data_IF_149093724581
#
_entry.id   IF_149093724581
#
_cell.length_a   1.000
_cell.length_b   1.000
_cell.length_c   1.000
_cell.angle_alpha   90.00
_cell.angle_beta   90.00
_cell.angle_gamma   90.00
#
_symmetry.space_group_name_H-M   'P 1'
#
loop_
_entity.id
_entity.type
_entity.pdbx_description
1 polymer ?
#
# COMPACT_ATOMS: atom_id res chain seq x y z
N UNK A 1 -2.21 15.86 20.17
CA UNK A 1 -2.86 15.80 18.31
C UNK A 1 -1.89 16.16 17.87
N UNK A 2 -0.80 15.63 17.39
CA UNK A 2 0.09 16.18 16.08
C UNK A 2 -0.50 16.66 14.83
N UNK A 3 -0.32 17.61 14.30
CA UNK A 3 -0.34 17.89 12.95
C UNK A 3 -0.51 17.31 11.72
N UNK A 4 0.64 16.15 12.10
CA UNK A 4 0.73 14.41 11.33
C UNK A 4 -0.23 13.65 11.50
N UNK A 5 -1.02 13.64 12.49
CA UNK A 5 -2.45 12.97 13.12
C UNK A 5 -3.43 13.59 12.50
N UNK A 6 -4.09 14.84 12.23
CA UNK A 6 -4.84 15.85 11.67
C UNK A 6 -4.95 14.63 9.52
N UNK A 7 -3.80 15.36 9.33
CA UNK A 7 -2.99 15.05 7.57
C UNK A 7 -3.56 13.53 7.61
N UNK A 8 -2.62 12.46 8.39
CA UNK A 8 -3.20 11.00 8.37
C UNK A 8 -4.84 10.76 8.09
N UNK A 9 -5.25 11.63 9.10
CA UNK A 9 -6.80 11.08 9.27
C UNK A 9 -7.58 11.78 8.29
N UNK A 10 -7.62 12.47 7.85
CA UNK A 10 -7.90 13.44 6.55
C UNK A 10 -7.71 12.54 5.23
N UNK A 11 -6.53 12.28 5.04
CA UNK A 11 -6.41 11.07 4.09
C UNK A 11 -6.68 9.84 4.15
N UNK A 12 -6.96 9.00 4.64
CA UNK A 12 -7.76 7.83 5.49
C UNK A 12 -9.27 8.06 5.27
N UNK A 13 -9.47 9.41 5.59
CA UNK A 13 -11.00 9.64 5.01
C UNK A 13 -11.61 9.90 3.80
N UNK A 14 -10.55 10.65 3.46
CA UNK A 14 -10.97 10.67 1.76
C UNK A 14 -10.48 9.19 0.78
N UNK A 15 -9.56 8.84 1.26
CA UNK A 15 -10.19 7.09 1.17
C UNK A 15 -11.20 6.22 1.49
N UNK A 16 -11.73 6.40 2.20
CA UNK A 16 -12.84 5.74 2.52
C UNK A 16 -13.95 6.12 1.55
N UNK A 17 -13.94 8.17 1.51
CA UNK A 17 -14.82 8.34 0.41
C UNK A 17 -15.07 7.87 -0.72
N UNK A 18 -13.15 7.71 -1.16
CA UNK A 18 -12.99 6.82 -2.34
C UNK A 18 -13.80 6.07 -2.80
N UNK A 19 -13.71 5.05 -1.65
CA UNK A 19 -14.27 3.56 -1.89
C UNK A 19 -15.71 3.57 -1.85
N UNK A 20 -16.29 4.43 -1.02
CA UNK A 20 -17.62 4.59 -1.31
C UNK A 20 -18.14 5.49 -2.58
N UNK A 21 -17.41 5.61 -3.34
CA UNK A 21 -17.67 5.95 -4.62
C UNK A 21 -17.27 4.94 -5.29
N UNK A 22 -16.14 4.37 -5.15
CA UNK A 22 -16.04 2.90 -6.23
C UNK A 22 -16.82 1.86 -6.15
N UNK A 23 -16.91 1.53 -4.98
CA UNK A 23 -17.85 0.63 -4.22
C UNK A 23 -17.15 -0.77 -3.95
N UNK A 24 -17.64 -1.65 -3.21
CA UNK A 24 -17.46 -2.95 -2.60
C UNK A 24 -16.18 -3.68 -4.03
N UNK A 25 -16.74 -4.13 -4.76
CA UNK A 25 -16.11 -4.79 -5.94
C UNK A 25 -14.63 -4.14 -6.30
N UNK A 26 -14.64 -2.98 -6.77
CA UNK A 26 -13.37 -2.45 -7.10
C UNK A 26 -12.41 -2.14 -6.12
N UNK A 27 -12.72 -2.07 -4.57
CA UNK A 27 -12.05 -1.84 -3.20
C UNK A 27 -11.43 -3.22 -3.37
N UNK A 28 -12.00 -4.16 -3.29
CA UNK A 28 -11.99 -5.17 -3.24
C UNK A 28 -10.53 -6.27 -4.25
N UNK A 29 -10.73 -5.58 -5.57
CA UNK A 29 -9.57 -5.60 -6.34
C UNK A 29 -8.75 -4.81 -6.27
N UNK A 30 -9.05 -3.46 -5.72
CA UNK A 30 -7.50 -2.71 -4.89
C UNK A 30 -6.97 -3.13 -4.11
N UNK A 31 -7.81 -3.72 -2.78
CA UNK A 31 -6.85 -4.74 -1.63
C UNK A 31 -5.87 -5.74 -1.84
N UNK A 32 -6.64 -6.78 -3.26
CA UNK A 32 -5.92 -7.63 -4.05
C UNK A 32 -4.86 -7.15 -4.84
N UNK A 33 -4.63 -6.32 -5.19
CA UNK A 33 -3.81 -5.34 -5.62
C UNK A 33 -2.84 -5.17 -5.16
N UNK A 34 -2.80 -4.29 -3.86
CA UNK A 34 -1.64 -4.16 -2.81
C UNK A 34 -1.10 -5.37 -2.29
N UNK A 35 -2.19 -6.43 -1.69
CA UNK A 35 -1.63 -7.85 -1.20
C UNK A 35 -0.65 -8.05 -2.31
N UNK A 36 -0.75 -8.36 -3.72
CA UNK A 36 0.00 -8.73 -4.43
C UNK A 36 1.02 -7.73 -5.30
N UNK A 37 0.56 -7.02 -4.87
CA UNK A 37 1.99 -5.73 -5.28
C UNK A 37 3.17 -6.17 -4.29
N UNK A 38 3.09 -6.07 -3.17
CA UNK A 38 3.83 -6.59 -1.93
C UNK A 38 4.66 -7.57 -2.11
N UNK A 39 3.30 -8.83 -2.43
CA UNK A 39 4.33 -10.57 -2.92
C UNK A 39 5.18 -10.21 -3.92
N UNK A 40 4.73 -9.09 -5.44
CA UNK A 40 5.69 -9.28 -6.38
C UNK A 40 7.18 -8.12 -5.65
N UNK A 41 6.37 -6.84 -5.06
CA UNK A 41 7.10 -6.02 -5.06
C UNK A 41 8.84 -6.93 -4.01
N UNK A 42 8.34 -7.62 -3.67
CA UNK A 42 9.56 -8.66 -2.67
C UNK A 42 10.33 -9.55 -3.40
N UNK A 43 9.33 -10.32 -4.01
CA UNK A 43 9.94 -10.98 -4.84
C UNK A 43 11.09 -11.22 -5.87
N UNK A 44 10.59 -9.86 -6.97
CA UNK A 44 11.26 -9.40 -7.49
C UNK A 44 11.90 -8.12 -7.96
N UNK A 45 12.65 -7.34 -6.22
CA UNK A 45 13.05 -6.89 -5.75
C UNK A 45 14.69 -6.69 -6.37
N UNK A 46 15.03 -7.63 -6.51
CA UNK A 46 16.68 -8.31 -6.71
C UNK A 46 16.48 -8.37 -8.42
N UNK A 47 15.41 -8.64 -9.15
CA UNK A 47 15.70 -8.68 -10.50
C UNK A 47 15.51 -7.12 -11.11
N UNK A 48 15.04 -6.05 -10.57
CA UNK A 48 14.31 -4.87 -10.74
C UNK A 48 15.71 -3.90 -9.91
N UNK A 49 16.38 -4.56 -9.30
CA UNK A 49 17.51 -3.73 -8.32
C UNK A 49 18.27 -3.24 -9.71
N UNK A 50 18.76 -5.09 -10.25
CA UNK A 50 19.43 -5.12 -11.55
C UNK A 50 19.56 -3.90 -12.61
N UNK A 51 18.03 -3.88 -13.34
CA UNK A 51 17.59 -3.24 -14.39
C UNK A 51 17.86 -1.78 -13.55
N UNK A 52 17.35 -1.64 -12.75
CA UNK A 52 17.72 0.26 -12.33
C UNK A 52 18.89 0.51 -12.25
N UNK A 53 20.00 -0.18 -11.20
CA UNK A 53 21.24 -0.24 -11.05
C UNK A 53 22.19 0.39 -12.27
N UNK A 54 21.64 -0.38 -13.61
CA UNK A 54 22.43 -0.25 -14.69
C UNK A 54 22.32 0.91 -15.61
N UNK A 55 20.91 1.59 -15.65
CA UNK A 55 20.01 3.26 -15.65
C UNK A 55 20.28 4.19 -15.04
N UNK A 56 20.53 4.13 -13.57
CA UNK A 56 19.98 4.92 -12.39
C UNK A 56 21.70 5.22 -11.85
N UNK A 57 22.05 6.04 -11.54
CA UNK A 57 23.00 6.21 -10.18
C UNK A 57 22.62 6.60 -9.23
N UNK A 58 21.55 5.50 -8.56
CA UNK A 58 20.76 5.53 -7.23
C UNK A 58 22.12 5.15 -6.31
N UNK A 59 22.07 5.57 -4.87
CA UNK A 59 22.68 5.15 -3.90
C UNK A 59 22.57 3.58 -3.31
N UNK A 60 23.56 2.81 -3.34
CA UNK A 60 23.14 1.37 -3.13
C UNK A 60 22.28 1.10 -1.81
N UNK A 61 22.28 2.20 -0.84
CA UNK A 61 21.06 1.96 0.71
C UNK A 61 19.48 1.85 0.02
N UNK A 62 19.31 3.14 -0.84
CA UNK A 62 18.22 3.04 -1.13
C UNK A 62 17.62 2.21 -1.87
N UNK A 63 18.74 1.91 -3.15
CA UNK A 63 18.23 1.22 -4.18
C UNK A 63 17.22 0.00 -4.25
N UNK A 64 17.32 -0.81 -3.11
CA UNK A 64 16.21 -1.94 -2.28
C UNK A 64 14.80 -1.44 -2.33
N UNK A 65 14.33 0.18 -1.96
CA UNK A 65 13.15 0.62 -1.58
C UNK A 65 12.81 0.91 -3.04
N UNK A 66 13.54 1.76 -3.95
CA UNK A 66 13.43 2.19 -4.87
C UNK A 66 12.66 1.37 -6.00
N UNK A 67 13.21 0.28 -5.78
CA UNK A 67 13.16 -1.41 -6.46
C UNK A 67 11.71 -2.05 -6.28
N UNK A 68 11.74 -2.14 -5.31
CA UNK A 68 10.35 -2.22 -4.45
C UNK A 68 9.72 -1.65 -4.66
N UNK A 69 8.99 -0.17 -4.55
CA UNK A 69 7.99 0.64 -4.96
C UNK A 69 7.93 0.32 -6.14
N UNK A 70 9.09 0.47 -7.32
CA UNK A 70 8.51 0.13 -8.74
C UNK A 70 7.95 -0.87 -9.16
N UNK A 71 8.29 -2.20 -8.45
CA UNK A 71 7.54 -3.35 -8.62
C UNK A 71 6.28 -3.20 -8.01
N UNK A 72 6.04 -2.94 -7.04
CA UNK A 72 4.68 -2.79 -6.17
C UNK A 72 3.83 -1.80 -6.85
N UNK A 73 3.96 -0.33 -7.43
CA UNK A 73 3.51 0.19 -8.11
C UNK A 73 2.69 -0.18 -9.75
N UNK A 74 3.71 -0.80 -10.73
CA UNK A 74 3.02 -1.07 -11.94
C UNK A 74 2.18 -2.53 -11.70
N UNK A 75 2.85 -3.39 -10.32
CA UNK A 75 1.49 -4.32 -10.09
C UNK A 75 0.07 -3.84 -9.51
N UNK A 76 0.19 -3.06 -8.69
CA UNK A 76 -1.11 -2.35 -8.84
C UNK A 76 -2.15 -1.44 -9.22
N UNK A 77 -1.35 -0.84 -9.99
CA UNK A 77 -1.74 -0.23 -11.90
C UNK A 77 -2.54 -1.52 -12.42
N UNK A 78 -1.17 -2.56 -12.88
CA UNK A 78 -2.02 -4.01 -13.51
C UNK A 78 -2.97 -4.59 -13.08
N UNK A 79 -3.33 -4.69 -11.90
CA UNK A 79 -4.60 -5.52 -10.88
C UNK A 79 -5.64 -4.54 -10.99
N UNK A 80 -5.47 -3.45 -10.38
CA UNK A 80 -6.48 -2.31 -10.69
C UNK A 80 -7.50 -2.09 -12.32
N UNK A 81 -6.13 -2.16 -13.03
CA UNK A 81 -6.75 -1.87 -14.96
C UNK A 81 -7.89 -2.85 -14.62
N UNK A 82 -7.30 -4.15 -14.24
CA UNK A 82 -7.97 -5.74 -14.70
C UNK A 82 -9.53 -5.52 -13.94
N UNK A 83 -9.43 -4.34 -12.69
CA UNK A 83 -10.52 -4.77 -11.55
C UNK A 83 -11.78 -4.18 -12.45
N UNK A 84 -11.32 -2.83 -13.01
CA UNK A 84 -12.07 -1.92 -13.59
C UNK A 84 -12.68 -2.82 -15.08
N UNK A 85 -12.20 -3.60 -15.59
CA UNK A 85 -12.39 -4.01 -16.70
C UNK A 85 -13.66 -4.69 -16.51
N UNK A 86 -13.68 -5.61 -15.22
CA UNK A 86 -14.45 -6.52 -14.57
C UNK A 86 -15.64 -6.13 -14.39
N UNK A 87 -15.30 -4.84 -13.17
CA UNK A 87 -16.53 -3.86 -13.34
C UNK A 87 -17.41 -3.48 -14.28
N UNK A 88 -16.89 -2.89 -15.16
CA UNK A 88 -17.60 -2.38 -16.36
C UNK A 88 -18.38 -3.53 -17.34
N UNK A 89 -17.76 -5.16 -16.74
CA UNK A 89 -18.97 -6.13 -17.15
C UNK A 89 -19.73 -6.67 -16.40
N UNK A 90 -19.83 -6.03 -14.99
CA UNK A 90 -20.95 -6.76 -14.03
C UNK A 90 -22.04 -5.65 -13.74
N UNK A 91 -23.34 -5.39 -14.07
CA UNK A 91 -24.53 -4.51 -14.10
C UNK A 91 -24.04 -4.28 -12.69
N UNK A 92 -24.72 -2.61 -12.73
CA UNK A 92 -24.24 -1.91 -11.64
C UNK A 92 -25.81 -2.00 -10.48
N UNK A 93 -27.19 -2.94 -10.80
CA UNK A 93 -27.97 -3.46 -10.44
C UNK A 93 -28.16 -4.54 -9.04
N UNK A 94 -27.14 -5.04 -8.70
CA UNK A 94 -26.93 -6.22 -7.90
C UNK A 94 -26.64 -6.01 -6.54
N UNK A 95 -25.99 -4.54 -6.27
CA UNK A 95 -25.29 -4.51 -4.45
C UNK A 95 -25.85 -3.41 -3.88
N UNK A 96 -26.59 -2.13 -4.77
CA UNK A 96 -27.06 -1.22 -3.82
C UNK A 96 -26.37 -0.59 -2.78
N UNK A 97 -27.05 0.15 -1.69
CA UNK A 97 -25.97 0.51 -0.84
C UNK A 97 -25.38 -0.34 -0.06
N UNK A 98 -25.23 -1.05 -0.44
CA UNK A 98 -24.27 -2.34 0.71
C UNK A 98 -23.06 -2.10 -0.17
N UNK A 99 -23.09 -1.92 -1.14
CA UNK A 99 -22.09 -1.92 -2.24
C UNK A 99 -20.70 -0.58 -2.02
N UNK A 100 -22.01 0.48 -1.97
CA UNK A 100 -21.10 1.85 -1.17
C UNK A 100 -20.26 1.80 0.00
N UNK A 101 -21.43 1.24 1.44
CA UNK A 101 -20.71 1.02 1.99
C UNK A 101 -19.42 0.18 2.49
N UNK A 102 -19.89 -0.92 1.85
CA UNK A 102 -18.57 -1.95 1.48
C UNK A 102 -17.34 -1.65 1.00
N UNK A 103 -17.38 -0.84 0.34
CA UNK A 103 -16.37 -0.09 -0.84
C UNK A 103 -15.82 0.95 0.59
N UNK A 104 -16.72 1.89 0.75
CA UNK A 104 -15.64 2.74 2.25
C UNK A 104 -15.19 2.10 3.34
N UNK A 105 -15.11 1.03 3.60
CA UNK A 105 -14.57 0.19 4.61
C UNK A 105 -13.62 -0.64 4.15
N UNK A 106 -13.71 -0.84 2.95
CA UNK A 106 -11.80 -1.58 2.33
C UNK A 106 -11.72 -0.56 1.70
N UNK A 107 -12.36 0.42 1.19
CA UNK A 107 -11.09 2.03 0.93
C UNK A 107 -10.76 2.67 1.81
N UNK A 108 -11.10 2.56 3.29
CA UNK A 108 -10.28 3.25 4.83
C UNK A 108 -9.30 1.70 5.06
N UNK A 109 -9.23 0.40 4.96
CA UNK A 109 -8.24 -1.08 5.31
C UNK A 109 -7.37 -0.46 4.00
N UNK A 110 -7.96 -0.14 2.82
CA UNK A 110 -6.32 -0.25 1.77
C UNK A 110 -5.38 1.31 1.68
N UNK A 111 -6.10 2.10 2.08
CA UNK A 111 -5.72 3.73 2.01
C UNK A 111 -4.77 3.75 3.35
N UNK A 112 -5.00 2.98 4.58
CA UNK A 112 -4.06 2.79 5.78
C UNK A 112 -3.08 1.64 5.12
N UNK A 113 -3.45 0.97 4.68
CA UNK A 113 -2.30 -0.16 4.10
C UNK A 113 -1.46 0.39 2.87
N UNK A 114 -1.55 1.06 2.18
CA UNK A 114 -0.46 1.92 1.55
C UNK A 114 0.24 2.76 1.94
N UNK A 115 -0.87 3.82 2.43
CA UNK A 115 0.14 5.10 4.21
C UNK A 115 0.98 4.19 4.42
N UNK A 116 0.97 2.97 5.38
CA UNK A 116 1.97 2.15 5.77
C UNK A 116 3.08 1.74 5.10
N UNK A 117 2.71 1.22 4.06
CA UNK A 117 4.18 1.10 3.06
C UNK A 117 4.99 1.92 2.55
N UNK A 118 4.10 3.46 2.56
CA UNK A 118 4.75 4.54 2.14
C UNK A 118 5.46 4.85 3.51
N UNK A 119 5.12 5.17 4.42
CA UNK A 119 5.61 5.36 5.64
C UNK A 119 7.03 4.23 6.03
N UNK A 120 6.98 3.01 5.64
CA UNK A 120 7.53 2.48 5.97
C UNK A 120 9.05 2.42 5.08
N UNK A 121 8.24 2.64 3.98
CA UNK A 121 9.60 3.17 2.90
C UNK A 121 10.71 4.41 3.50
N UNK A 122 9.47 5.49 3.80
CA UNK A 122 9.94 7.14 3.82
C UNK A 122 11.06 6.47 5.53
N UNK A 123 10.61 5.86 6.40
CA UNK A 123 11.44 5.28 7.81
C UNK A 123 12.61 4.84 7.29
N UNK A 124 12.99 3.61 6.15
CA UNK A 124 14.03 3.03 6.02
C UNK A 124 14.77 3.77 5.33
N UNK A 125 14.01 4.96 4.47
CA UNK A 125 15.65 6.08 4.10
C UNK A 125 16.17 6.93 5.49
N UNK A 126 15.47 6.68 6.37
CA UNK A 126 16.34 7.34 7.69
C UNK A 126 16.73 8.93 7.86
N UNK A 127 15.37 9.53 7.30
CA UNK A 127 15.77 11.07 6.88
C UNK A 127 15.59 11.78 8.36
N UNK A 128 15.91 12.42 8.51
CA UNK A 128 16.54 12.73 9.96
C UNK A 128 15.53 13.63 10.16
N UNK A 129 14.48 14.32 9.52
CA UNK A 129 13.29 15.56 9.22
C UNK A 129 12.43 14.65 9.41
N UNK A 130 11.92 13.22 9.48
CA UNK A 130 10.96 12.68 9.95
C UNK A 130 10.26 12.51 11.39
N UNK A 131 11.63 12.31 12.03
CA UNK A 131 11.91 11.98 13.78
C UNK A 131 11.25 13.26 14.46
N UNK A 132 11.34 14.62 14.07
CA UNK A 132 11.05 15.72 14.09
C UNK A 132 9.21 16.00 14.04
N UNK A 133 8.89 15.71 13.34
CA UNK A 133 7.36 15.52 12.46
C UNK A 133 6.54 14.88 13.17
N UNK A 134 7.28 13.07 13.38
CA UNK A 134 6.44 12.57 14.22
C UNK A 134 6.29 12.17 15.87
N UNK A 135 6.99 13.42 16.39
CA UNK A 135 6.77 13.58 17.85
C UNK A 135 5.71 13.93 18.32
N UNK A 136 5.08 13.43 19.27
CA UNK A 136 3.18 13.32 19.70
C UNK A 136 2.41 12.74 18.78
N UNK A 137 2.56 12.13 17.99
CA UNK A 137 1.82 11.32 16.65
C UNK A 137 1.05 10.41 17.52
N UNK A 138 0.32 9.89 17.84
CA UNK A 138 -0.66 8.90 17.98
C UNK A 138 -0.79 8.12 17.08
N UNK A 139 -1.56 8.32 15.64
CA UNK A 139 -2.01 7.90 14.83
C UNK A 139 -0.81 7.25 13.88
N UNK A 140 0.21 7.86 13.74
CA UNK A 140 1.71 7.53 12.75
C UNK A 140 2.02 6.36 13.29
N UNK A 141 2.24 6.11 14.47
CA UNK A 141 3.13 4.64 14.90
C UNK A 141 1.80 3.51 14.68
N UNK A 142 0.48 3.88 14.54
CA UNK A 142 -0.72 2.65 14.38
C UNK A 142 -0.89 2.74 12.94
N UNK A 143 -0.60 3.59 11.97
CA UNK A 143 -0.55 3.76 10.61
C UNK A 143 0.87 2.73 9.86
N UNK A 144 2.05 3.37 11.12
CA UNK A 144 3.29 2.56 10.21
C UNK A 144 3.68 0.96 10.54
N UNK A 145 2.86 0.68 11.98
CA UNK A 145 3.29 -0.67 11.84
C UNK A 145 1.99 -1.58 11.15
N UNK A 146 1.48 -1.09 10.24
CA UNK A 146 0.12 -2.15 9.73
C UNK A 146 0.90 -2.76 8.52
N UNK A 147 1.76 -2.51 7.84
CA UNK A 147 2.65 -2.89 6.74
C UNK A 147 3.64 -4.25 7.61
N UNK A 148 4.55 -3.55 8.61
CA UNK A 148 5.49 -4.44 9.12
C UNK A 148 4.56 -5.87 9.51
N UNK A 149 3.52 -5.48 10.43
CA UNK A 149 3.10 -6.63 11.16
C UNK A 149 2.29 -7.61 10.20
N UNK A 150 1.85 -6.90 8.69
CA UNK A 150 1.26 -8.10 8.06
C UNK A 150 2.32 -8.36 6.92
N UNK A 151 3.69 -8.08 6.60
CA UNK A 151 4.16 -8.91 6.21
C UNK A 151 4.99 -9.84 7.33
N UNK A 152 5.00 -9.23 8.70
CA UNK A 152 5.10 -10.53 9.23
C UNK A 152 4.07 -11.86 9.56
N UNK A 153 3.32 -10.99 9.43
CA UNK A 153 2.17 -12.47 9.50
C UNK A 153 2.02 -13.45 8.26
N UNK A 154 2.36 -12.60 6.61
CA UNK A 154 2.28 -14.00 5.53
C UNK A 154 3.91 -14.06 5.92
N UNK A 155 4.90 -14.00 6.11
CA UNK A 155 6.09 -15.17 6.44
C UNK A 155 5.75 -16.18 6.87
N UNK A 156 4.62 -16.09 7.84
CA UNK A 156 4.88 -17.53 8.70
C UNK A 156 4.05 -18.39 8.02
N UNK A 157 3.11 -17.94 7.00
CA UNK A 157 1.98 -19.01 5.47
C UNK A 157 3.38 -19.18 4.24
N UNK A 158 4.20 -18.58 3.99
CA UNK A 158 4.86 -18.48 3.66
C UNK A 158 6.73 -18.50 3.54
N UNK A 159 7.06 -20.15 3.50
CA UNK A 159 8.77 -19.76 3.96
C UNK A 159 9.54 -18.68 3.16
N UNK A 160 9.08 -18.74 2.03
CA UNK A 160 9.84 -17.84 0.52
C UNK A 160 10.12 -16.62 1.43
N UNK A 161 9.31 -15.89 2.05
CA UNK A 161 9.75 -14.84 2.92
C UNK A 161 10.49 -14.88 3.77
N UNK A 162 11.35 -15.87 4.27
CA UNK A 162 11.93 -15.89 5.67
C UNK A 162 13.55 -15.53 5.32
N UNK A 163 13.78 -15.52 3.99
CA UNK A 163 15.26 -15.21 3.64
C UNK A 163 15.56 -13.34 3.07
N UNK A 164 14.65 -13.20 3.51
CA UNK A 164 13.90 -11.30 3.02
C UNK A 164 14.35 -10.64 4.08
N UNK A 165 13.86 -11.00 5.45
CA UNK A 165 13.61 -9.99 6.67
C UNK A 165 15.10 -10.80 7.71
#
# INVERSE_FOLDING_TARGET
MSWIDIVLALLILVGAYHGYKAGFLLELFSLIAIVLGVLAGFKFMGWAMVVLGEKVHINKDVLPYVAFAVVFIAVVIVVNLLGKLVKASVDKTLLGPLDDVGGALIGLVRTTFVFSIALWIVDSLKLSFISEWTEGSWLYPMVADVAPKFTHWISGFFPFFKDVF
#
